data_IF_653121188600
#
_entry.id   IF_653121188600
#
_cell.length_a   1.000
_cell.length_b   1.000
_cell.length_c   1.000
_cell.angle_alpha   90.00
_cell.angle_beta   90.00
_cell.angle_gamma   90.00
#
_symmetry.space_group_name_H-M   'P 1'
#
loop_
_entity.id
_entity.type
_entity.pdbx_description
1 polymer ?
#
# COMPACT_ATOMS: atom_id res chain seq x y z
N UNK A 1 15.45 13.23 -11.69
CA UNK A 1 15.23 12.64 -10.46
C UNK A 1 15.35 11.29 -10.55
N UNK A 2 16.69 10.99 -10.28
CA UNK A 2 17.02 9.76 -10.84
C UNK A 2 16.85 9.59 -8.83
N UNK A 3 16.28 7.85 -8.51
CA UNK A 3 16.07 7.89 -7.30
C UNK A 3 14.73 8.12 -6.50
N UNK A 4 13.92 9.18 -7.68
CA UNK A 4 13.03 9.18 -6.62
C UNK A 4 11.60 8.85 -7.76
N UNK A 5 10.32 8.56 -6.71
CA UNK A 5 9.19 7.56 -7.09
C UNK A 5 7.85 8.79 -7.31
N UNK A 6 7.33 9.24 -8.16
CA UNK A 6 5.94 10.16 -7.91
C UNK A 6 5.03 8.61 -8.39
N UNK A 7 4.15 8.22 -7.09
CA UNK A 7 3.28 7.30 -7.15
C UNK A 7 1.74 7.80 -7.06
N UNK A 8 1.12 8.93 -7.13
CA UNK A 8 0.10 9.51 -7.29
C UNK A 8 -0.88 9.04 -6.57
N UNK A 9 -2.02 8.47 -6.65
CA UNK A 9 -3.11 7.43 -4.90
C UNK A 9 -2.71 6.28 -5.58
N UNK A 10 -1.69 5.91 -5.93
CA UNK A 10 -1.71 4.23 -6.14
C UNK A 10 -1.05 3.97 -4.56
N UNK A 11 0.51 4.60 -3.62
CA UNK A 11 0.59 4.02 -2.48
C UNK A 11 0.21 5.72 -2.37
N UNK A 12 0.31 5.67 -0.80
CA UNK A 12 0.22 7.13 0.45
C UNK A 12 1.30 6.15 1.13
N UNK A 13 1.62 6.99 2.67
CA UNK A 13 2.59 6.66 3.68
C UNK A 13 1.93 5.65 4.46
N UNK A 14 2.36 4.11 4.12
CA UNK A 14 2.15 3.24 4.65
C UNK A 14 0.43 2.58 4.75
N UNK A 15 -0.21 3.23 3.53
CA UNK A 15 -1.48 3.59 2.69
C UNK A 15 -1.84 3.11 1.70
N UNK A 16 -2.65 3.65 0.62
CA UNK A 16 -3.15 3.16 -0.66
C UNK A 16 -3.82 3.88 -0.89
N UNK A 17 -4.29 3.65 -2.65
CA UNK A 17 -5.86 4.31 -3.34
C UNK A 17 -7.10 3.01 -2.93
N UNK A 18 -7.79 3.49 -3.52
CA UNK A 18 -9.00 2.34 -3.12
C UNK A 18 -9.89 2.34 -4.52
N UNK A 19 -10.18 0.74 -4.98
CA UNK A 19 -10.77 0.79 -6.37
C UNK A 19 -12.51 0.70 -6.49
N UNK A 20 -12.95 1.75 -5.36
CA UNK A 20 -14.51 1.63 -5.71
C UNK A 20 -15.12 2.25 -6.26
N UNK A 21 -14.51 3.31 -7.02
CA UNK A 21 -15.34 3.73 -8.52
C UNK A 21 -15.29 3.13 -10.04
N UNK A 22 -16.00 3.29 -10.63
CA UNK A 22 -16.03 2.83 -11.97
C UNK A 22 -14.36 2.40 -12.49
N UNK A 23 -14.10 1.40 -13.08
CA UNK A 23 -13.17 1.02 -13.35
C UNK A 23 -11.65 0.48 -12.27
N UNK A 24 -12.04 0.50 -11.50
CA UNK A 24 -11.44 -0.46 -10.27
C UNK A 24 -11.34 -1.49 -10.22
N UNK A 25 -10.12 -2.35 -10.07
CA UNK A 25 -9.92 -3.43 -9.95
C UNK A 25 -8.96 -4.07 -8.77
N UNK A 26 -9.67 -4.30 -8.40
CA UNK A 26 -8.39 -4.99 -6.53
C UNK A 26 -7.19 -5.91 -6.77
N UNK A 27 -7.49 -6.75 -8.29
CA UNK A 27 -6.76 -8.22 -8.23
C UNK A 27 -5.80 -7.12 -9.46
N UNK A 28 -6.00 -6.21 -9.86
CA UNK A 28 -5.26 -5.31 -11.61
C UNK A 28 -4.17 -3.85 -9.93
N UNK A 29 -4.75 -3.81 -9.00
CA UNK A 29 -4.54 -3.07 -8.08
C UNK A 29 -2.93 -3.90 -7.12
N UNK A 30 -3.89 -5.32 -7.16
CA UNK A 30 -2.51 -6.05 -5.98
C UNK A 30 -1.38 -6.57 -7.01
N UNK A 31 -1.90 -6.88 -8.62
CA UNK A 31 -0.45 -6.81 -9.64
C UNK A 31 0.30 -5.61 -9.36
N UNK A 32 -0.34 -4.51 -9.54
CA UNK A 32 0.16 -2.81 -9.61
C UNK A 32 1.50 -2.89 -7.92
N UNK A 33 1.09 -3.47 -6.39
CA UNK A 33 1.35 -3.97 -5.58
C UNK A 33 2.99 -4.66 -5.92
N UNK A 34 2.78 -5.56 -6.91
CA UNK A 34 3.45 -6.36 -6.87
C UNK A 34 4.47 -6.15 -8.07
N UNK A 35 4.29 -5.12 -8.66
CA UNK A 35 5.42 -4.16 -9.48
C UNK A 35 5.90 -3.35 -8.72
N UNK A 36 5.32 -2.22 -7.86
CA UNK A 36 6.16 -1.22 -6.93
C UNK A 36 7.39 -2.13 -5.70
N UNK A 37 6.89 -3.17 -5.74
CA UNK A 37 8.39 -3.87 -4.65
C UNK A 37 9.53 -4.06 -6.03
N UNK A 38 9.42 -4.16 -6.52
CA UNK A 38 10.74 -4.11 -7.72
C UNK A 38 11.51 -2.79 -7.53
N UNK A 39 11.30 -1.73 -6.80
CA UNK A 39 11.35 -0.20 -6.96
C UNK A 39 12.95 -0.19 -6.38
N UNK A 40 13.85 0.33 -6.44
CA UNK A 40 15.08 0.13 -4.93
C UNK A 40 14.71 0.61 -4.12
N UNK A 41 15.16 0.19 -2.92
CA UNK A 41 14.68 0.71 -1.79
C UNK A 41 15.05 1.92 -0.68
N UNK A 42 16.12 2.94 -1.54
CA UNK A 42 16.37 3.88 -1.43
C UNK A 42 15.76 5.09 -2.34
N UNK A 43 14.88 4.38 -3.24
CA UNK A 43 14.32 5.13 -3.72
C UNK A 43 12.90 6.21 -2.64
N UNK A 44 13.09 7.29 -3.14
CA UNK A 44 11.89 8.57 -2.17
C UNK A 44 10.83 8.17 -2.77
N UNK A 45 9.61 8.14 -2.28
CA UNK A 45 8.54 7.68 -2.46
C UNK A 45 7.71 9.21 -2.40
N UNK A 46 7.09 9.77 -3.21
CA UNK A 46 6.10 10.84 -3.37
C UNK A 46 4.95 10.64 -3.46
N UNK A 47 3.93 10.88 -3.09
CA UNK A 47 2.30 10.45 -3.29
C UNK A 47 1.41 11.94 -3.31
N UNK A 48 0.34 11.55 -3.61
CA UNK A 48 -0.80 12.83 -3.88
C UNK A 48 -1.44 13.23 -2.26
N UNK A 49 -1.69 12.73 -1.85
CA UNK A 49 -2.10 12.99 -0.42
C UNK A 49 -1.58 12.45 0.65
N UNK A 50 -1.39 13.20 1.83
CA UNK A 50 -1.05 13.09 3.09
C UNK A 50 -1.57 12.58 3.94
N UNK A 51 -1.94 11.10 4.25
CA UNK A 51 -2.59 10.84 5.63
C UNK A 51 -1.80 9.96 6.20
N UNK A 52 -0.56 9.86 6.31
CA UNK A 52 0.84 9.04 7.04
C UNK A 52 0.63 9.51 8.36
N UNK A 53 1.59 8.40 9.02
CA UNK A 53 2.39 9.44 10.47
C UNK A 53 3.36 10.30 9.75
N UNK A 54 4.11 10.27 8.60
CA UNK A 54 5.17 10.83 8.37
C UNK A 54 4.90 11.84 6.49
N UNK A 55 5.93 12.52 6.20
CA UNK A 55 5.90 13.52 5.23
C UNK A 55 6.16 12.54 3.93
N UNK A 56 7.92 12.03 4.71
CA UNK A 56 8.18 11.28 3.65
C UNK A 56 8.69 10.02 4.27
N UNK A 57 8.91 9.24 2.99
CA UNK A 57 9.43 7.75 3.30
C UNK A 57 10.04 7.04 1.82
N UNK A 58 10.99 6.30 2.07
CA UNK A 58 11.79 5.40 1.13
C UNK A 58 10.69 4.28 0.71
N UNK A 59 11.02 4.03 -0.65
CA UNK A 59 10.33 2.48 -0.90
C UNK A 59 10.77 1.26 0.23
N UNK A 60 11.82 1.29 0.54
CA UNK A 60 12.06 0.19 1.52
C UNK A 60 11.68 0.35 2.93
N UNK A 61 10.92 1.11 3.26
CA UNK A 61 10.20 1.15 4.81
C UNK A 61 9.23 0.96 4.31
N UNK A 62 8.59 1.43 2.89
CA UNK A 62 7.11 0.69 2.75
C UNK A 62 6.79 -0.56 2.31
N UNK A 63 8.02 -1.29 1.68
CA UNK A 63 7.71 -2.27 1.42
C UNK A 63 7.96 -3.36 2.91
N UNK A 64 8.56 -2.56 4.42
CA UNK A 64 8.82 -3.24 5.62
C UNK A 64 7.74 -3.23 6.19
N UNK A 65 6.82 -2.53 6.25
CA UNK A 65 5.61 -1.88 6.82
C UNK A 65 4.18 -1.51 6.32
N UNK A 66 3.50 -1.18 5.28
CA UNK A 66 2.76 -0.69 3.94
C UNK A 66 1.88 -2.56 3.95
N UNK A 67 0.68 -2.66 4.64
CA UNK A 67 0.08 -3.78 4.60
C UNK A 67 -0.13 -4.16 3.12
N UNK A 68 -0.52 -2.88 2.13
CA UNK A 68 -0.19 -3.51 1.01
C UNK A 68 0.83 -4.30 0.28
N UNK A 69 1.77 -3.69 0.50
CA UNK A 69 2.98 -4.93 0.09
C UNK A 69 3.75 -5.40 0.77
N UNK A 70 3.25 -5.75 1.80
CA UNK A 70 3.66 -6.94 2.42
C UNK A 70 2.71 -8.18 2.17
N UNK A 71 1.23 -7.95 1.96
CA UNK A 71 0.20 -9.15 1.72
C UNK A 71 1.13 -9.64 0.02
N UNK A 72 1.81 -10.71 0.24
CA UNK A 72 2.13 -11.53 -0.63
C UNK A 72 1.05 -12.63 -1.59
N UNK A 73 -0.11 -12.91 -0.93
CA UNK A 73 -0.88 -13.50 -1.43
C UNK A 73 -2.15 -12.76 -2.46
N UNK A 74 -2.62 -12.61 -3.31
CA UNK A 74 -3.40 -12.26 -3.78
C UNK A 74 -4.85 -12.19 -3.35
N UNK A 75 -5.67 -13.55 -2.82
CA UNK A 75 -6.64 -13.76 -2.32
C UNK A 75 -6.98 -12.89 -0.74
N UNK A 76 -5.60 -12.61 -0.20
CA UNK A 76 -5.37 -12.08 1.04
C UNK A 76 -5.35 -10.75 0.96
N UNK A 77 -4.64 -10.17 0.16
CA UNK A 77 -5.03 -8.96 -0.17
C UNK A 77 -6.66 -8.34 -0.57
N UNK A 78 -6.89 -9.25 -1.66
CA UNK A 78 -8.55 -8.65 -2.16
C UNK A 78 -9.31 -8.94 -0.79
N UNK A 79 -9.60 -9.86 -0.09
CA UNK A 79 -9.90 -9.79 1.14
C UNK A 79 -9.72 -8.34 2.57
N UNK A 80 -8.06 -7.79 2.06
CA UNK A 80 -7.57 -6.88 3.01
C UNK A 80 -8.70 -5.62 2.32
N UNK A 81 -8.42 -5.69 1.29
CA UNK A 81 -8.93 -4.50 0.39
C UNK A 81 -10.64 -3.97 0.38
N UNK A 82 -11.60 -5.22 0.28
CA UNK A 82 -13.00 -4.92 0.45
C UNK A 82 -12.61 -5.40 2.10
N UNK A 83 -12.43 -5.55 2.85
CA UNK A 83 -12.94 -5.95 3.89
C UNK A 83 -12.94 -4.04 4.79
N UNK A 84 -11.57 -3.06 4.21
CA UNK A 84 -11.91 -2.31 4.23
C UNK A 84 -12.92 -1.29 3.90
N UNK A 85 -13.68 -1.42 2.11
CA UNK A 85 -14.22 -0.96 1.87
C UNK A 85 -15.45 -1.43 2.74
N UNK A 86 -16.15 -2.83 2.84
CA UNK A 86 -16.72 -2.76 4.10
C UNK A 86 -16.48 -2.03 5.97
N UNK A 87 -15.54 -1.78 5.95
CA UNK A 87 -15.34 -0.98 7.52
C UNK A 87 -15.30 -2.31 8.21
N UNK A 88 -14.66 -3.61 8.10
CA UNK A 88 -14.67 -4.56 8.61
C UNK A 88 -12.69 -4.33 9.26
N UNK A 89 -11.91 -3.64 8.41
CA UNK A 89 -10.01 -3.20 8.37
C UNK A 89 -10.36 -2.09 8.32
N UNK A 90 -9.54 -1.58 9.19
CA UNK A 90 -9.07 -0.24 10.08
C UNK A 90 -8.17 0.20 8.74
N UNK A 91 -8.64 1.57 7.87
CA UNK A 91 -7.55 1.67 6.89
C UNK A 91 -5.79 2.12 7.95
N UNK A 92 -4.88 2.14 7.35
CA UNK A 92 -3.79 1.57 8.09
C UNK A 92 -3.28 3.08 7.54
N UNK A 93 -2.39 4.08 8.67
CA UNK A 93 -1.60 5.04 8.54
C UNK A 93 -0.37 5.11 9.35
N UNK A 94 -0.38 3.87 9.68
CA UNK A 94 1.74 3.88 10.33
C UNK A 94 1.88 2.19 9.65
N UNK A 95 3.09 2.37 9.87
CA UNK A 95 4.04 0.91 9.72
C UNK A 95 3.55 0.02 10.35
N UNK A 96 2.68 -1.33 9.82
CA UNK A 96 2.54 -2.43 10.87
C UNK A 96 3.70 -3.81 10.11
N UNK A 97 3.96 -4.33 10.95
CA UNK A 97 4.23 -5.67 11.64
C UNK A 97 3.55 -6.39 10.53
N UNK A 98 4.21 -7.50 10.07
CA UNK A 98 3.42 -9.01 9.61
C UNK A 98 2.49 -9.50 10.26
N UNK A 99 2.78 -9.77 11.27
CA UNK A 99 2.09 -9.93 12.73
C UNK A 99 0.93 -9.60 12.66
N UNK A 100 0.66 -8.18 12.70
CA UNK A 100 -0.58 -7.32 13.05
C UNK A 100 -1.37 -7.31 11.54
N UNK A 101 -0.69 -7.16 10.51
CA UNK A 101 -1.39 -7.15 9.20
C UNK A 101 -1.95 -8.56 9.06
N UNK A 102 -1.16 -9.86 9.38
CA UNK A 102 -1.91 -11.08 9.30
C UNK A 102 -3.30 -10.99 10.72
N UNK A 103 -3.04 -10.39 11.22
CA UNK A 103 -4.70 -10.28 12.28
C UNK A 103 -5.21 -9.61 11.85
N UNK A 104 -5.38 -8.96 10.72
CA UNK A 104 -6.49 -8.20 10.12
C UNK A 104 -7.04 -8.94 8.98
N UNK A 105 -6.82 -10.23 8.72
CA UNK A 105 -7.24 -10.77 7.46
C UNK A 105 -8.07 -11.61 8.37
#
# INVERSE_FOLDING_TARGET
MDQHLIVGDTLFVFGAGHCTMPGGDVREFYHSMQKLKLVDDEAMLHCGHDYGCKIETTMGEQKAGNAYLVIDNEEDFVRFVEGMSQGLVAYPTNALTKKEILAML
#
